data_IF_130443125948
#
_entry.id   IF_130443125948
#
_cell.length_a   1.000
_cell.length_b   1.000
_cell.length_c   1.000
_cell.angle_alpha   90.00
_cell.angle_beta   90.00
_cell.angle_gamma   90.00
#
_symmetry.space_group_name_H-M   'P 1'
#
loop_
_entity.id
_entity.type
_entity.pdbx_description
1 polymer ?
#
# COMPACT_ATOMS: atom_id res chain seq x y z
N UNK A 1 14.56 -4.82 -11.28
CA UNK A 1 13.86 -3.69 -11.64
C UNK A 1 13.52 -2.81 -11.22
N UNK A 2 13.83 -1.26 -12.49
CA UNK A 2 13.24 -0.03 -11.73
C UNK A 2 11.46 0.06 -12.11
N UNK A 3 10.82 0.17 -10.64
CA UNK A 3 9.45 0.63 -10.50
C UNK A 3 9.40 1.91 -10.06
N UNK A 4 7.91 2.38 -9.41
CA UNK A 4 7.55 3.58 -9.23
C UNK A 4 8.68 4.24 -8.04
N UNK A 5 9.37 4.72 -7.40
CA UNK A 5 10.02 5.16 -6.36
C UNK A 5 8.91 5.40 -4.99
N UNK A 6 7.66 5.95 -5.37
CA UNK A 6 7.14 5.77 -4.54
C UNK A 6 7.12 7.52 -3.56
N UNK A 7 7.01 8.04 -4.50
CA UNK A 7 7.20 9.74 -4.49
C UNK A 7 6.29 10.60 -3.76
N UNK A 8 6.73 11.14 -2.73
CA UNK A 8 5.69 12.13 -2.18
C UNK A 8 6.10 13.54 -2.04
N UNK A 9 5.98 14.41 -2.89
CA UNK A 9 7.00 15.67 -3.45
C UNK A 9 8.16 15.69 -3.35
N UNK A 10 9.09 16.02 -2.46
CA UNK A 10 10.41 15.71 -2.66
C UNK A 10 11.05 14.27 -2.17
N UNK A 11 10.01 13.71 -1.55
CA UNK A 11 10.64 12.46 -0.84
C UNK A 11 10.19 11.00 -1.51
N UNK A 12 10.84 9.93 -1.41
CA UNK A 12 11.04 8.50 -2.07
C UNK A 12 10.82 7.84 -1.11
N UNK A 13 10.49 6.59 -1.34
CA UNK A 13 9.92 5.50 -0.80
C UNK A 13 9.15 5.87 0.81
N UNK A 14 8.27 6.81 0.28
CA UNK A 14 7.08 6.93 0.94
C UNK A 14 5.90 5.32 1.84
N UNK A 15 5.80 5.50 2.18
CA UNK A 15 4.95 3.97 3.06
C UNK A 15 4.36 4.61 4.31
N UNK A 16 3.13 4.08 4.61
CA UNK A 16 2.96 3.93 5.99
C UNK A 16 2.45 2.84 6.53
N UNK A 17 2.94 2.56 7.23
CA UNK A 17 2.45 1.17 8.19
C UNK A 17 1.95 1.05 9.48
N UNK A 18 1.17 0.61 9.26
CA UNK A 18 0.05 0.34 10.90
C UNK A 18 0.64 -0.50 12.34
N UNK A 19 0.18 -0.22 12.91
CA UNK A 19 0.60 -1.30 14.47
C UNK A 19 0.41 -2.54 14.17
N UNK A 20 1.34 -3.54 14.68
CA UNK A 20 1.23 -4.61 14.76
C UNK A 20 0.10 -5.68 15.11
N UNK A 21 -0.70 -5.94 14.00
CA UNK A 21 -2.25 -6.22 14.45
C UNK A 21 -2.33 -7.62 14.42
N UNK A 22 -3.42 -8.30 13.66
CA UNK A 22 -3.58 -9.91 13.71
C UNK A 22 -4.21 -9.93 12.53
N UNK A 23 -4.08 -11.48 11.48
CA UNK A 23 -5.14 -11.55 10.39
C UNK A 23 -5.27 -12.97 10.42
N UNK A 24 -6.16 -12.98 10.69
CA UNK A 24 -7.08 -14.79 10.51
C UNK A 24 -7.03 -15.24 9.17
N UNK A 25 -6.72 -16.39 9.10
CA UNK A 25 -7.47 -17.16 8.07
C UNK A 25 -7.88 -18.81 8.17
N UNK A 26 -8.74 -19.27 7.30
CA UNK A 26 -8.63 -21.05 7.45
C UNK A 26 -8.66 -21.65 6.09
N UNK A 27 -7.37 -22.52 6.20
CA UNK A 27 -6.85 -22.84 4.72
C UNK A 27 -7.68 -24.18 4.71
N UNK A 28 -8.33 -24.43 3.48
CA UNK A 28 -8.43 -25.15 2.60
C UNK A 28 -7.89 -25.94 1.78
N UNK A 29 -8.42 -27.24 2.25
CA UNK A 29 -7.79 -28.49 1.60
C UNK A 29 -7.14 -28.39 0.16
N UNK A 30 -5.69 -28.50 0.31
CA UNK A 30 -4.93 -28.08 -1.10
C UNK A 30 -4.36 -26.44 -0.90
N UNK A 31 -4.46 -25.83 0.38
CA UNK A 31 -3.48 -24.88 0.43
C UNK A 31 -1.99 -24.90 0.29
N UNK A 32 -0.98 -24.14 0.48
CA UNK A 32 0.81 -24.60 0.99
C UNK A 32 0.82 -24.30 2.33
N UNK A 33 -0.11 -24.38 3.21
CA UNK A 33 0.03 -24.31 4.52
C UNK A 33 0.14 -25.75 4.77
N UNK A 34 0.12 -26.37 4.33
CA UNK A 34 0.14 -28.34 3.88
C UNK A 34 1.41 -28.50 3.96
N UNK A 35 2.37 -28.12 2.99
CA UNK A 35 3.99 -27.74 2.65
C UNK A 35 4.48 -27.07 3.99
N UNK A 36 4.19 -26.54 4.52
CA UNK A 36 5.02 -25.73 5.61
C UNK A 36 4.81 -25.61 6.68
N UNK A 37 3.43 -26.24 7.19
CA UNK A 37 3.08 -26.87 8.61
C UNK A 37 2.85 -27.95 8.62
N UNK A 38 3.52 -28.65 9.46
CA UNK A 38 3.53 -30.13 9.80
C UNK A 38 2.29 -30.78 10.80
N UNK A 39 1.48 -31.08 10.37
CA UNK A 39 0.52 -31.75 11.22
C UNK A 39 -0.63 -30.65 11.24
N UNK A 40 -0.57 -29.50 9.80
CA UNK A 40 -1.91 -28.94 9.73
C UNK A 40 -2.69 -29.57 9.21
N UNK A 41 -4.09 -29.20 9.68
CA UNK A 41 -5.65 -30.03 9.88
C UNK A 41 -6.44 -28.77 8.72
N UNK A 42 -7.02 -28.44 7.59
CA UNK A 42 -7.37 -28.28 6.87
C UNK A 42 -8.76 -27.75 7.45
N UNK A 43 -9.55 -26.28 7.73
CA UNK A 43 -10.87 -26.46 8.24
C UNK A 43 -10.31 -25.67 9.26
N UNK A 44 -9.11 -25.66 9.95
CA UNK A 44 -8.60 -25.39 11.50
C UNK A 44 -8.49 -23.13 11.56
N UNK A 45 -8.71 -22.12 12.33
CA UNK A 45 -8.43 -21.26 12.15
C UNK A 45 -7.16 -20.83 12.36
N UNK A 46 -6.47 -20.53 11.90
CA UNK A 46 -4.84 -19.97 12.28
C UNK A 46 -4.97 -18.16 12.16
N UNK A 47 -4.03 -17.90 13.11
CA UNK A 47 -4.00 -16.61 13.33
C UNK A 47 -2.22 -15.88 13.25
N UNK A 48 -1.78 -15.00 12.21
CA UNK A 48 -0.79 -14.12 12.29
C UNK A 48 -0.39 -13.05 12.77
N UNK A 49 0.29 -12.34 12.98
CA UNK A 49 0.86 -11.40 13.26
C UNK A 49 0.89 -10.52 12.37
N UNK A 50 0.44 -9.36 11.67
CA UNK A 50 0.59 -9.00 10.61
C UNK A 50 0.86 -6.92 10.85
N UNK A 51 0.94 -6.54 9.34
CA UNK A 51 0.92 -4.99 9.76
C UNK A 51 0.07 -4.46 8.20
N UNK A 52 -0.61 -3.41 8.12
CA UNK A 52 -1.15 -2.98 7.33
C UNK A 52 0.01 -1.92 6.28
N UNK A 53 0.83 -2.26 5.26
CA UNK A 53 1.45 -1.41 4.35
C UNK A 53 0.60 -0.57 3.37
N UNK A 54 0.63 0.47 3.44
CA UNK A 54 -0.11 1.46 2.27
C UNK A 54 0.85 2.50 1.92
N UNK A 55 0.97 2.14 0.38
CA UNK A 55 1.65 3.04 -0.66
C UNK A 55 0.85 3.93 -1.60
N UNK A 56 0.99 4.39 -2.07
CA UNK A 56 0.24 5.57 -2.77
C UNK A 56 1.44 5.84 -3.89
N UNK A 57 0.26 5.57 -5.40
CA UNK A 57 0.56 5.72 -6.61
C UNK A 57 -0.33 6.56 -7.11
N UNK A 58 0.35 7.69 -8.93
CA UNK A 58 -0.57 7.99 -9.45
C UNK A 58 -1.76 7.10 -9.90
N UNK A 59 -2.74 7.61 -10.29
CA UNK A 59 -3.57 7.45 -11.04
C UNK A 59 -3.49 6.63 -12.38
N UNK A 60 -2.49 6.03 -12.74
CA UNK A 60 -2.25 5.81 -13.56
C UNK A 60 -2.21 3.97 -14.06
N UNK A 61 -2.67 3.53 -14.56
CA UNK A 61 -2.83 1.58 -14.65
C UNK A 61 -1.34 1.25 -14.50
N UNK A 62 -0.40 1.28 -15.86
CA UNK A 62 0.87 1.07 -16.29
C UNK A 62 1.73 1.17 -15.10
N UNK A 63 1.89 2.19 -13.92
CA UNK A 63 2.06 2.38 -12.99
C UNK A 63 1.64 1.56 -11.78
N UNK A 64 0.69 1.09 -11.54
CA UNK A 64 -0.02 0.57 -10.63
C UNK A 64 -0.02 -1.31 -10.84
N UNK A 65 0.08 -1.34 -12.16
CA UNK A 65 0.65 -2.58 -12.63
C UNK A 65 2.07 -2.99 -12.58
N UNK A 66 3.30 -2.35 -12.67
CA UNK A 66 4.50 -2.65 -12.07
C UNK A 66 4.42 -2.47 -11.07
N UNK A 67 3.93 -2.03 -10.05
CA UNK A 67 3.84 -1.97 -8.61
C UNK A 67 3.34 -3.21 -8.23
N UNK A 68 2.21 -3.82 -8.57
CA UNK A 68 1.58 -4.73 -8.21
C UNK A 68 2.30 -6.35 -8.52
N UNK A 69 3.17 -6.29 -9.41
CA UNK A 69 4.49 -7.04 -9.99
C UNK A 69 5.29 -7.33 -9.28
N UNK A 70 5.44 -6.14 -9.07
CA UNK A 70 6.37 -6.24 -7.74
C UNK A 70 6.60 -5.57 -6.36
N UNK A 71 5.22 -6.73 -5.68
CA UNK A 71 4.94 -6.87 -4.36
C UNK A 71 4.45 -7.90 -4.99
N UNK A 72 4.03 -8.58 -5.56
CA UNK A 72 3.43 -10.06 -5.74
C UNK A 72 5.13 -10.57 -5.47
N UNK A 73 5.95 -10.13 -6.56
CA UNK A 73 7.63 -10.91 -6.96
C UNK A 73 8.23 -10.80 -5.41
N UNK A 74 7.70 -9.36 -4.36
CA UNK A 74 8.41 -9.95 -3.22
C UNK A 74 7.94 -10.27 -2.35
N UNK A 75 6.28 -10.82 -2.04
CA UNK A 75 5.21 -11.06 -1.16
C UNK A 75 5.95 -12.83 -0.74
N UNK A 76 5.87 -12.76 0.54
CA UNK A 76 6.35 -14.10 0.73
C UNK A 76 4.89 -14.96 1.41
N UNK A 77 3.80 -14.63 1.11
CA UNK A 77 2.37 -15.45 1.09
C UNK A 77 2.03 -15.98 -0.29
N UNK A 78 1.22 -16.67 -0.35
CA UNK A 78 0.60 -17.60 -1.43
C UNK A 78 -0.30 -16.30 -2.08
N UNK A 79 -1.33 -16.38 -1.21
CA UNK A 79 -2.33 -15.06 -1.72
C UNK A 79 -1.69 -13.75 -0.94
N UNK A 80 -1.46 -12.65 -1.25
CA UNK A 80 -0.80 -11.52 -0.68
C UNK A 80 -2.54 -10.74 -0.74
N UNK A 81 -3.33 -10.25 0.50
CA UNK A 81 -4.33 -9.64 0.56
C UNK A 81 -3.77 -8.34 0.25
N UNK A 82 -4.55 -8.11 -1.26
CA UNK A 82 -4.05 -6.62 -1.51
C UNK A 82 -5.00 -5.66 -1.79
N UNK A 83 -5.78 -4.66 -1.24
CA UNK A 83 -6.99 -3.88 -1.52
C UNK A 83 -6.50 -2.29 -2.25
N UNK A 84 -7.30 -2.09 -3.57
CA UNK A 84 -6.59 -0.82 -4.20
C UNK A 84 -7.82 -0.01 -3.50
N UNK A 85 -7.64 1.54 -3.32
CA UNK A 85 -8.09 2.46 -3.12
C UNK A 85 -8.01 3.55 -4.01
N UNK A 86 -9.08 4.25 -4.97
CA UNK A 86 -8.89 5.67 -5.14
C UNK A 86 -9.25 6.68 -3.80
N UNK A 87 -7.94 7.55 -3.74
CA UNK A 87 -7.66 8.51 -2.58
C UNK A 87 -7.17 9.95 -2.83
N UNK A 88 -7.86 10.83 -2.40
CA UNK A 88 -7.49 11.94 -2.54
C UNK A 88 -5.99 12.40 -1.50
N UNK A 89 -4.59 12.89 -2.32
CA UNK A 89 -3.00 12.97 -1.85
C UNK A 89 -3.47 15.05 -1.32
N UNK A 90 -3.38 15.12 -0.01
CA UNK A 90 -2.69 16.63 -0.30
C UNK A 90 -1.57 16.87 -0.05
N UNK A 91 -1.08 17.32 -1.54
CA UNK A 91 0.37 18.39 -1.70
C UNK A 91 0.36 19.33 -1.01
N UNK A 92 1.57 19.62 -0.41
CA UNK A 92 1.94 21.23 0.12
C UNK A 92 3.02 21.55 -0.66
N UNK A 93 3.33 23.15 -0.98
CA UNK A 93 4.30 23.66 -1.47
C UNK A 93 4.66 24.47 -0.65
N UNK A 94 6.25 25.32 -0.15
CA UNK A 94 6.99 25.74 0.48
C UNK A 94 6.81 26.88 -0.21
N UNK A 95 6.48 28.41 0.28
CA UNK A 95 6.28 29.53 -0.13
C UNK A 95 7.53 30.43 1.53
N UNK A 96 8.41 30.87 1.12
CA UNK A 96 8.91 31.71 2.20
C UNK A 96 8.36 33.07 2.36
N UNK A 97 7.58 33.49 1.48
CA UNK A 97 7.01 34.65 1.06
C UNK A 97 5.29 34.52 1.41
N UNK A 98 5.13 33.23 2.01
CA UNK A 98 3.59 33.44 2.30
C UNK A 98 3.02 34.08 3.56
N UNK A 99 1.79 34.58 3.44
CA UNK A 99 1.60 34.66 4.91
C UNK A 99 1.25 33.96 5.96
N UNK A 100 0.67 32.51 5.47
CA UNK A 100 0.66 31.71 5.77
C UNK A 100 1.73 31.48 6.96
N UNK A 101 1.62 31.62 8.79
CA UNK A 101 2.50 31.11 9.35
C UNK A 101 3.22 29.91 9.36
N UNK A 102 2.69 28.76 8.29
CA UNK A 102 3.44 27.57 8.39
C UNK A 102 4.28 27.95 7.08
N UNK A 103 4.03 28.28 6.34
CA UNK A 103 4.76 28.93 5.54
C UNK A 103 4.27 27.16 4.15
N UNK A 104 3.70 26.18 4.38
CA UNK A 104 3.11 25.56 3.54
C UNK A 104 1.64 25.79 3.18
N UNK A 105 1.42 25.52 2.02
CA UNK A 105 0.21 25.62 1.10
C UNK A 105 0.01 24.63 0.31
N UNK A 106 -1.28 24.44 -0.22
CA UNK A 106 -1.67 23.19 -1.26
C UNK A 106 -0.94 23.78 -2.21
N UNK A 107 -0.60 22.68 -2.91
CA UNK A 107 0.78 23.41 -4.37
C UNK A 107 0.00 23.64 -5.52
N UNK A 108 -0.93 24.34 -5.74
CA UNK A 108 -2.02 24.73 -6.35
C UNK A 108 -2.63 23.59 -8.02
N UNK A 109 -2.06 22.18 -7.29
CA UNK A 109 -3.22 20.82 -8.28
C UNK A 109 -4.75 21.09 -8.14
N UNK A 110 -4.57 21.36 -6.55
CA UNK A 110 -6.38 22.00 -6.94
C UNK A 110 -7.31 20.51 -6.09
N UNK A 111 -7.93 20.39 -6.30
CA UNK A 111 -9.11 19.13 -6.32
C UNK A 111 -9.31 18.88 -7.48
N UNK A 112 -9.07 17.34 -8.27
CA UNK A 112 -9.07 17.54 -9.54
C UNK A 112 -10.62 17.16 -9.84
N UNK A 113 -11.03 17.19 -11.14
CA UNK A 113 -12.26 17.27 -11.67
C UNK A 113 -13.12 16.02 -11.57
N UNK A 114 -14.31 16.82 -10.55
CA UNK A 114 -15.50 15.62 -9.99
C UNK A 114 -15.71 14.97 -11.46
N UNK A 115 -15.18 13.64 -11.44
CA UNK A 115 -16.05 12.66 -12.38
C UNK A 115 -17.87 12.93 -12.28
N UNK A 116 -18.22 13.44 -13.40
CA UNK A 116 -20.00 12.98 -13.30
C UNK A 116 -20.35 11.82 -13.88
#
# INVERSE_FOLDING_TARGET
MEVYPLGYGRYQRNASISAVGRETAQPEPGSTTTTHVEGFKAGATETYPMVELKISVPRELEVLERVMDAVIWAHHYEEPVIFLREDWASRAAYDPRSDNPNRWWNDGRGLPERLE
#
